data_IF_620647338918
#
_entry.id   IF_620647338918
#
_cell.length_a   1.000
_cell.length_b   1.000
_cell.length_c   1.000
_cell.angle_alpha   90.00
_cell.angle_beta   90.00
_cell.angle_gamma   90.00
#
_symmetry.space_group_name_H-M   'P 1'
#
loop_
_entity.id
_entity.type
_entity.pdbx_description
1 polymer ?
#
# COMPACT_ATOMS: atom_id res chain seq x y z
N UNK A 1 -22.73 64.03 -33.98
CA UNK A 1 -22.74 63.84 -32.89
C UNK A 1 -22.63 62.51 -32.01
N UNK A 2 -21.83 61.74 -31.75
CA UNK A 2 -21.16 60.73 -31.43
C UNK A 2 -21.32 60.73 -29.83
N UNK A 3 -21.90 59.98 -29.50
CA UNK A 3 -22.18 59.32 -28.25
C UNK A 3 -21.53 58.54 -27.38
N UNK A 4 -20.82 59.39 -27.00
CA UNK A 4 -19.56 58.63 -25.77
C UNK A 4 -20.39 58.09 -24.80
N UNK A 5 -20.60 56.80 -24.70
CA UNK A 5 -20.76 55.57 -24.02
C UNK A 5 -19.96 55.89 -22.67
N UNK A 6 -20.61 56.71 -21.46
CA UNK A 6 -19.53 56.71 -20.25
C UNK A 6 -19.75 55.30 -19.29
N UNK A 7 -19.02 54.66 -19.50
CA UNK A 7 -19.22 53.37 -18.86
C UNK A 7 -18.36 53.86 -17.29
N UNK A 8 -19.44 53.64 -16.35
CA UNK A 8 -18.90 54.18 -14.36
C UNK A 8 -18.07 53.60 -14.39
N UNK A 9 -16.99 53.88 -13.83
CA UNK A 9 -15.51 53.47 -13.27
C UNK A 9 -15.64 52.07 -12.46
N UNK A 10 -17.03 51.83 -12.06
CA UNK A 10 -17.41 50.41 -11.52
C UNK A 10 -17.31 49.90 -12.93
N UNK A 11 -18.22 49.98 -13.86
CA UNK A 11 -18.63 49.23 -14.77
C UNK A 11 -17.46 48.63 -15.48
N UNK A 12 -15.96 49.71 -15.65
CA UNK A 12 -14.77 49.18 -16.04
C UNK A 12 -13.67 48.26 -14.90
N UNK A 13 -14.08 48.21 -13.70
CA UNK A 13 -13.49 47.56 -12.88
C UNK A 13 -13.98 46.21 -12.61
N UNK A 14 -15.19 45.87 -12.78
CA UNK A 14 -16.00 44.85 -12.77
C UNK A 14 -15.65 43.93 -14.31
N UNK A 15 -15.19 44.91 -15.74
CA UNK A 15 -14.79 43.89 -16.30
C UNK A 15 -13.35 44.12 -16.40
N UNK A 16 -12.68 44.22 -15.94
CA UNK A 16 -11.20 43.80 -15.98
C UNK A 16 -11.13 42.47 -14.58
N UNK A 17 -11.92 42.99 -13.40
CA UNK A 17 -12.19 41.36 -12.81
C UNK A 17 -12.54 40.60 -13.50
N UNK A 18 -13.73 40.56 -14.57
CA UNK A 18 -14.32 39.16 -15.13
C UNK A 18 -13.37 38.88 -15.96
N UNK A 19 -12.27 39.65 -16.64
CA UNK A 19 -11.30 39.00 -17.32
C UNK A 19 -10.36 38.80 -16.91
N UNK A 20 -9.82 38.77 -15.56
CA UNK A 20 -8.54 38.53 -14.62
C UNK A 20 -9.25 37.26 -14.31
N UNK A 21 -10.40 36.88 -14.05
CA UNK A 21 -11.04 35.75 -13.78
C UNK A 21 -10.73 34.99 -14.66
N UNK A 22 -11.60 34.82 -16.35
CA UNK A 22 -11.85 34.07 -17.18
C UNK A 22 -10.57 33.94 -17.71
N UNK A 23 -9.36 34.53 -17.61
CA UNK A 23 -8.27 34.30 -17.93
C UNK A 23 -7.33 33.27 -16.73
N UNK A 24 -7.47 33.42 -15.51
CA UNK A 24 -7.28 32.54 -14.55
C UNK A 24 -7.98 31.01 -14.69
N UNK A 25 -9.34 31.10 -14.80
CA UNK A 25 -10.26 30.06 -15.24
C UNK A 25 -9.74 29.14 -16.43
N UNK A 26 -8.88 29.69 -17.67
CA UNK A 26 -8.57 29.34 -18.91
C UNK A 26 -7.21 28.46 -18.58
N UNK A 27 -6.58 28.95 -17.30
CA UNK A 27 -5.05 28.57 -16.91
C UNK A 27 -5.47 27.30 -16.31
N UNK A 28 -6.36 27.33 -15.00
CA UNK A 28 -6.71 26.04 -14.44
C UNK A 28 -7.28 25.80 -14.98
N UNK A 29 -7.88 25.62 -16.35
CA UNK A 29 -8.68 24.60 -17.10
C UNK A 29 -7.53 23.50 -17.89
N UNK A 30 -6.77 24.43 -18.44
CA UNK A 30 -5.60 24.08 -19.05
C UNK A 30 -4.41 22.75 -17.94
N UNK A 31 -4.00 23.55 -16.90
CA UNK A 31 -3.18 23.02 -15.96
C UNK A 31 -3.43 21.76 -15.78
N UNK A 32 -5.33 21.41 -15.18
CA UNK A 32 -5.70 20.76 -14.70
C UNK A 32 -6.03 19.67 -15.87
N UNK A 33 -6.26 19.74 -17.36
CA UNK A 33 -5.77 18.65 -18.38
C UNK A 33 -4.41 18.01 -18.38
N UNK A 34 -3.41 19.01 -17.70
CA UNK A 34 -2.11 18.13 -17.24
C UNK A 34 -2.24 17.34 -16.38
N UNK A 35 -2.84 17.09 -14.98
CA UNK A 35 -3.03 16.38 -13.82
C UNK A 35 -3.82 15.74 -14.05
N UNK A 36 -3.24 14.09 -13.72
CA UNK A 36 -4.01 12.81 -13.87
C UNK A 36 -4.28 12.36 -12.20
N UNK A 37 -5.35 12.04 -11.84
CA UNK A 37 -5.44 11.97 -10.32
C UNK A 37 -6.02 10.08 -10.39
N UNK A 38 -4.39 9.89 -9.54
CA UNK A 38 -4.45 8.65 -9.11
C UNK A 38 -5.00 7.88 -8.04
N UNK A 39 -5.89 7.48 -7.61
CA UNK A 39 -6.51 7.13 -6.18
C UNK A 39 -6.42 5.69 -6.14
N UNK A 40 -4.98 5.51 -5.00
CA UNK A 40 -4.51 4.00 -4.67
C UNK A 40 -5.48 3.80 -3.65
N UNK A 41 -6.25 2.51 -3.76
CA UNK A 41 -7.33 1.91 -2.51
C UNK A 41 -7.01 0.51 -2.32
N UNK A 42 -7.34 -0.09 -1.35
CA UNK A 42 -6.99 -1.14 -1.04
C UNK A 42 -7.13 -1.66 0.47
N UNK A 43 -7.12 -2.56 1.00
CA UNK A 43 -7.21 -3.43 2.54
C UNK A 43 -5.84 -2.70 3.21
N UNK A 44 -5.67 -2.46 4.64
CA UNK A 44 -4.75 -2.62 5.87
C UNK A 44 -3.67 -3.52 4.74
N UNK A 45 -2.16 -3.28 4.84
CA UNK A 45 -1.38 -3.81 4.29
C UNK A 45 -1.36 -4.00 2.87
N UNK A 46 -1.85 -4.10 2.27
CA UNK A 46 -1.77 -4.20 0.62
C UNK A 46 -0.99 -3.78 -0.04
N UNK A 47 -0.11 -2.80 0.14
CA UNK A 47 1.06 -2.30 -0.08
C UNK A 47 1.09 -0.96 -1.05
N UNK A 48 0.03 -0.36 -0.52
CA UNK A 48 -0.26 1.52 -1.01
C UNK A 48 0.75 1.93 -1.30
N UNK A 49 1.27 2.53 -0.04
CA UNK A 49 2.28 3.29 1.00
C UNK A 49 3.91 2.68 0.22
N UNK A 50 3.99 1.25 0.49
CA UNK A 50 4.57 0.43 -0.53
C UNK A 50 5.62 0.89 -1.93
N UNK A 51 4.08 1.24 -2.54
CA UNK A 51 4.22 1.48 -4.45
C UNK A 51 4.31 3.05 -4.24
N UNK A 52 4.10 3.83 -3.48
CA UNK A 52 4.17 5.27 -3.51
C UNK A 52 5.78 5.30 -3.30
N UNK A 53 6.63 4.57 -1.93
CA UNK A 53 7.74 4.37 -2.04
C UNK A 53 8.92 4.46 -3.38
N UNK A 54 8.14 3.39 -3.72
CA UNK A 54 8.62 3.32 -5.40
C UNK A 54 8.55 4.24 -6.48
N UNK A 55 7.23 5.04 -6.35
CA UNK A 55 7.15 5.93 -7.01
C UNK A 55 8.16 7.03 -6.96
N UNK A 56 8.67 7.89 -5.57
CA UNK A 56 9.42 8.22 -5.40
C UNK A 56 11.11 7.58 -5.56
N UNK A 57 11.12 6.51 -6.07
CA UNK A 57 12.48 5.93 -5.79
C UNK A 57 12.89 6.01 -7.42
N UNK A 58 11.70 5.94 -8.64
CA UNK A 58 11.58 5.48 -9.79
C UNK A 58 11.28 6.72 -10.58
N UNK A 59 10.62 7.70 -9.80
CA UNK A 59 10.21 9.13 -10.53
C UNK A 59 10.53 10.37 -9.81
N UNK A 60 11.15 10.20 -9.01
CA UNK A 60 11.33 11.49 -7.90
C UNK A 60 12.38 11.43 -7.55
N UNK A 61 13.14 11.97 -6.65
CA UNK A 61 14.69 12.15 -6.22
C UNK A 61 15.09 11.18 -4.92
N UNK A 62 14.12 10.20 -5.69
CA UNK A 62 14.97 9.12 -4.66
C UNK A 62 14.80 9.45 -2.87
N UNK A 63 15.44 8.70 -2.31
CA UNK A 63 16.13 8.80 -0.70
C UNK A 63 17.04 9.60 -0.03
N UNK A 64 17.66 10.70 -0.13
CA UNK A 64 18.74 11.31 0.44
C UNK A 64 18.86 10.41 1.71
N UNK A 65 20.50 10.74 2.26
CA UNK A 65 20.84 10.35 3.28
C UNK A 65 19.89 10.79 4.82
N UNK A 66 19.43 11.96 4.52
CA UNK A 66 19.09 12.63 5.71
C UNK A 66 17.38 12.15 5.49
N UNK A 67 16.97 11.89 4.90
CA UNK A 67 15.46 10.70 4.61
C UNK A 67 15.83 9.80 5.08
N UNK A 68 16.97 8.81 4.98
CA UNK A 68 16.99 7.36 5.37
C UNK A 68 16.97 7.61 6.77
N UNK A 69 18.05 8.51 7.45
CA UNK A 69 18.24 8.47 8.54
C UNK A 69 16.68 8.65 9.22
N UNK A 70 15.95 9.18 8.83
CA UNK A 70 14.23 9.37 9.45
C UNK A 70 13.96 8.33 9.13
N UNK A 71 14.18 6.97 8.52
CA UNK A 71 13.05 5.88 9.24
C UNK A 71 13.81 5.04 10.18
N UNK A 72 15.35 5.14 10.64
CA UNK A 72 15.93 4.89 11.62
C UNK A 72 14.79 4.33 12.98
N UNK A 73 14.30 5.05 13.31
CA UNK A 73 13.65 5.24 14.65
C UNK A 73 12.45 3.64 13.97
N UNK A 74 11.75 3.90 12.30
CA UNK A 74 10.62 3.31 12.08
C UNK A 74 11.03 2.02 11.56
N UNK A 75 12.25 1.57 11.32
CA UNK A 75 13.28 0.56 11.07
C UNK A 75 12.99 -0.33 12.70
N UNK A 76 13.27 0.67 13.82
CA UNK A 76 13.54 -0.07 15.20
C UNK A 76 12.21 -0.65 15.59
N UNK A 77 11.18 0.47 15.62
CA UNK A 77 9.35 -0.01 15.99
C UNK A 77 8.97 -0.86 15.14
N UNK A 78 9.57 -0.58 13.98
CA UNK A 78 9.14 -2.56 13.22
C UNK A 78 9.75 -3.69 13.83
N UNK A 79 10.98 -3.98 14.43
CA UNK A 79 11.05 -4.88 14.83
C UNK A 79 10.85 -5.13 16.40
N UNK A 80 10.56 -4.13 17.05
CA UNK A 80 10.22 -4.36 18.37
C UNK A 80 8.49 -4.68 18.13
N UNK A 81 7.70 -4.27 17.54
CA UNK A 81 6.17 -4.67 17.07
C UNK A 81 6.17 -5.90 16.55
N UNK A 82 7.39 -6.95 15.75
CA UNK A 82 7.34 -7.21 15.57
C UNK A 82 7.73 -8.91 16.54
N UNK A 83 8.88 -8.83 16.85
CA UNK A 83 8.88 -9.52 18.28
C UNK A 83 7.57 -9.58 19.43
N UNK A 84 7.21 -8.75 19.70
CA UNK A 84 6.18 -8.45 20.42
C UNK A 84 4.88 -9.03 19.94
N UNK A 85 4.52 -9.18 18.69
CA UNK A 85 3.00 -9.79 18.60
C UNK A 85 3.76 -11.08 18.11
N UNK A 86 5.12 -11.68 18.08
CA UNK A 86 5.06 -13.27 18.05
C UNK A 86 4.78 -13.57 19.80
N UNK A 87 5.66 -12.58 20.62
CA UNK A 87 5.62 -13.02 21.92
C UNK A 87 4.13 -13.29 22.34
N UNK A 88 3.20 -12.11 22.03
CA UNK A 88 1.85 -12.01 21.91
C UNK A 88 1.17 -13.59 21.51
N UNK A 89 1.68 -14.26 20.57
CA UNK A 89 0.87 -14.93 19.85
C UNK A 89 1.74 -16.53 20.71
N UNK A 90 2.96 -16.12 21.08
CA UNK A 90 3.50 -17.91 22.15
C UNK A 90 2.14 -17.93 23.09
N UNK A 91 1.25 -17.21 23.69
CA UNK A 91 0.43 -17.39 25.24
C UNK A 91 -0.49 -17.97 24.36
N UNK A 92 -1.03 -17.16 23.00
CA UNK A 92 -2.29 -17.43 22.63
C UNK A 92 -2.28 -19.03 22.13
N UNK A 93 -1.42 -19.03 21.32
CA UNK A 93 -0.85 -20.57 21.01
C UNK A 93 -0.75 -21.69 21.47
N UNK A 94 -0.29 -21.25 22.62
CA UNK A 94 0.12 -22.49 23.84
C UNK A 94 1.77 -22.66 23.60
N UNK A 95 2.36 -22.00 22.42
CA UNK A 95 4.08 -22.51 22.13
C UNK A 95 4.65 -22.28 23.71
N UNK A 96 5.92 -23.24 23.74
CA UNK A 96 6.42 -22.82 24.83
C UNK A 96 8.03 -22.43 24.42
N UNK A 97 8.62 -21.04 25.19
CA UNK A 97 9.96 -21.11 24.88
C UNK A 97 10.86 -22.65 24.39
N UNK A 98 11.96 -22.43 24.09
CA UNK A 98 12.87 -23.70 24.34
C UNK A 98 14.25 -23.17 24.51
N UNK A 99 14.23 -21.87 25.21
CA UNK A 99 15.51 -21.32 25.80
C UNK A 99 15.26 -21.25 27.50
N UNK A 100 15.72 -21.66 27.79
CA UNK A 100 15.36 -21.73 29.42
C UNK A 100 15.45 -19.76 30.60
N UNK A 101 16.11 -19.05 29.51
CA UNK A 101 15.78 -17.44 29.74
C UNK A 101 15.41 -16.58 28.90
N UNK A 102 14.67 -17.41 27.73
CA UNK A 102 13.63 -16.46 26.39
C UNK A 102 12.76 -15.81 27.29
N UNK A 103 11.95 -16.67 28.40
CA UNK A 103 11.08 -16.24 29.10
C UNK A 103 11.59 -14.80 29.71
N UNK A 104 12.36 -14.45 30.52
CA UNK A 104 12.62 -13.61 30.63
C UNK A 104 12.92 -12.39 29.89
N UNK A 105 14.02 -12.21 28.76
CA UNK A 105 13.93 -11.97 27.52
C UNK A 105 12.48 -11.38 26.95
N UNK A 106 11.60 -12.69 26.86
CA UNK A 106 10.52 -12.26 26.38
C UNK A 106 9.41 -10.88 27.25
N UNK A 107 9.58 -10.98 28.70
CA UNK A 107 8.76 -9.88 29.27
C UNK A 107 9.56 -9.00 29.41
N UNK A 108 10.69 -8.79 29.20
CA UNK A 108 11.43 -7.54 28.74
C UNK A 108 10.97 -6.65 27.90
N UNK A 109 11.19 -7.64 26.66
CA UNK A 109 10.80 -6.88 25.09
C UNK A 109 9.03 -6.42 25.43
N UNK A 110 7.82 -7.28 26.21
CA UNK A 110 6.74 -6.99 26.15
C UNK A 110 6.37 -5.76 26.82
N UNK A 111 7.64 -5.75 27.77
CA UNK A 111 7.55 -4.15 28.67
C UNK A 111 7.67 -3.10 27.76
N UNK A 112 8.26 -2.65 26.57
CA UNK A 112 8.43 -1.52 26.06
C UNK A 112 7.30 -1.19 25.23
N UNK A 113 6.58 -0.09 25.49
CA UNK A 113 6.38 0.75 24.51
C UNK A 113 7.43 0.79 22.91
N UNK A 114 6.70 0.12 22.39
CA UNK A 114 7.64 0.38 20.76
C UNK A 114 7.34 1.44 20.20
N UNK A 115 6.48 2.50 19.99
CA UNK A 115 5.98 3.54 19.53
C UNK A 115 7.09 4.38 19.99
N UNK A 116 7.47 4.28 21.27
CA UNK A 116 8.42 5.79 22.05
C UNK A 116 9.72 4.95 21.67
N UNK A 117 10.05 3.70 20.83
CA UNK A 117 11.46 3.47 20.54
C UNK A 117 12.46 4.41 19.41
N UNK A 118 13.28 4.75 20.01
CA UNK A 118 14.03 5.80 19.37
C UNK A 118 15.77 4.68 19.20
N UNK A 119 16.13 4.12 20.13
CA UNK A 119 17.32 3.29 19.86
C UNK A 119 17.49 1.97 20.28
N UNK A 120 18.46 1.23 19.39
CA UNK A 120 18.45 -0.14 19.63
C UNK A 120 19.57 -0.74 19.79
N UNK A 121 19.74 -0.91 21.05
CA UNK A 121 20.82 -0.89 22.03
C UNK A 121 20.27 -2.43 22.88
N UNK A 122 21.79 -3.08 23.05
CA UNK A 122 21.39 -3.97 24.40
C UNK A 122 20.78 -2.97 25.80
N UNK A 123 20.32 -3.75 26.60
CA UNK A 123 19.99 -5.35 26.63
C UNK A 123 19.21 -5.82 25.48
N UNK A 124 18.12 -4.52 24.80
CA UNK A 124 17.00 -5.26 24.31
C UNK A 124 17.41 -5.87 22.77
N UNK A 125 18.49 -5.29 21.97
CA UNK A 125 18.50 -5.71 20.35
C UNK A 125 19.02 -7.13 21.04
N UNK A 126 20.02 -7.37 21.92
CA UNK A 126 20.67 -8.66 22.35
C UNK A 126 19.08 -9.92 22.25
N UNK A 127 18.44 -9.56 23.18
CA UNK A 127 17.15 -10.15 23.60
C UNK A 127 16.27 -10.25 22.70
N UNK A 128 16.01 -9.55 21.53
CA UNK A 128 15.62 -9.60 20.41
C UNK A 128 16.05 -11.22 19.53
N UNK A 129 17.49 -11.15 19.70
CA UNK A 129 18.09 -11.88 18.90
C UNK A 129 17.89 -13.39 19.04
N UNK A 130 18.43 -13.15 20.60
CA UNK A 130 18.18 -14.38 21.10
C UNK A 130 16.50 -14.93 20.96
N UNK A 131 15.95 -14.25 21.34
CA UNK A 131 14.11 -14.70 21.18
C UNK A 131 14.41 -14.95 19.72
N UNK A 132 14.60 -14.65 18.64
CA UNK A 132 14.15 -14.83 16.95
C UNK A 132 15.18 -16.20 16.98
N UNK A 133 16.20 -16.80 17.39
CA UNK A 133 16.77 -17.79 17.37
C UNK A 133 16.02 -19.22 18.28
N UNK A 134 14.92 -18.82 19.12
CA UNK A 134 14.51 -19.69 20.12
C UNK A 134 13.34 -20.60 18.70
N UNK A 135 14.29 -22.08 19.22
CA UNK A 135 12.51 -22.67 18.09
C UNK A 135 11.16 -22.61 18.63
N UNK A 136 10.79 -22.35 20.26
CA UNK A 136 9.98 -21.62 20.40
C UNK A 136 9.18 -20.89 19.33
N UNK A 137 9.87 -19.55 19.29
CA UNK A 137 9.51 -18.32 18.57
C UNK A 137 9.59 -18.61 16.62
N UNK A 138 10.26 -19.22 16.19
CA UNK A 138 10.47 -20.03 14.82
C UNK A 138 9.06 -20.61 14.75
N UNK A 139 8.49 -21.69 15.80
CA UNK A 139 7.70 -22.52 15.61
C UNK A 139 6.15 -21.38 15.06
N UNK A 140 5.96 -20.49 16.11
CA UNK A 140 5.34 -19.64 16.69
C UNK A 140 5.26 -18.47 14.58
N UNK A 141 6.40 -18.51 14.37
CA UNK A 141 6.85 -17.80 12.96
C UNK A 141 6.16 -18.64 12.13
N UNK A 142 6.31 -19.73 12.30
CA UNK A 142 5.64 -20.51 11.31
C UNK A 142 4.16 -20.54 10.86
N UNK A 143 3.71 -20.55 11.82
CA UNK A 143 2.24 -20.25 12.46
C UNK A 143 1.63 -19.01 12.09
N UNK A 144 2.32 -18.21 11.36
CA UNK A 144 2.00 -16.38 11.51
C UNK A 144 0.50 -16.13 10.81
N UNK A 145 0.32 -17.23 10.28
CA UNK A 145 -1.26 -17.05 9.70
C UNK A 145 -2.36 -17.01 10.51
N UNK A 146 -2.10 -17.49 11.48
CA UNK A 146 -3.08 -17.86 12.92
C UNK A 146 -3.01 -16.46 13.95
N UNK A 147 -2.12 -15.29 13.55
CA UNK A 147 -2.25 -14.05 13.93
C UNK A 147 -1.45 -13.18 13.37
N UNK A 148 -1.59 -11.85 13.84
CA UNK A 148 -1.28 -10.90 12.94
C UNK A 148 0.34 -10.55 13.10
N UNK A 149 0.76 -10.84 12.65
CA UNK A 149 2.17 -10.52 12.04
C UNK A 149 3.03 -9.69 10.75
N UNK A 150 3.48 -8.55 10.73
CA UNK A 150 4.25 -8.13 9.33
C UNK A 150 4.77 -8.55 8.64
N UNK A 151 4.82 -8.47 7.47
CA UNK A 151 5.30 -9.60 6.41
C UNK A 151 6.99 -9.66 6.55
N UNK A 152 7.66 -7.79 6.59
CA UNK A 152 8.75 -7.47 6.63
C UNK A 152 9.23 -8.17 8.51
N UNK A 153 8.93 -8.73 8.98
CA UNK A 153 9.31 -9.79 10.48
C UNK A 153 10.63 -10.04 10.12
N UNK A 154 10.80 -11.10 8.96
CA UNK A 154 11.60 -11.95 9.00
C UNK A 154 12.61 -11.33 8.45
N UNK A 155 12.59 -10.02 7.68
CA UNK A 155 13.69 -9.48 6.93
C UNK A 155 14.46 -8.55 7.90
N UNK A 156 13.66 -8.17 9.19
CA UNK A 156 14.61 -7.49 10.18
C UNK A 156 15.21 -8.17 10.79
N UNK A 157 14.60 -8.99 11.48
CA UNK A 157 15.15 -10.06 12.39
C UNK A 157 15.90 -11.02 11.65
N UNK A 158 15.81 -11.22 10.52
CA UNK A 158 17.22 -12.10 10.31
C UNK A 158 18.62 -11.18 9.73
N UNK A 159 18.79 -9.81 10.46
CA UNK A 159 19.67 -8.57 9.84
C UNK A 159 19.94 -7.77 10.64
N UNK A 160 19.71 -8.65 12.55
CA UNK A 160 19.72 -7.26 12.87
C UNK A 160 21.29 -7.00 13.36
N UNK A 161 22.55 -7.69 13.21
CA UNK A 161 23.89 -7.09 13.08
C UNK A 161 23.88 -6.02 12.61
N UNK A 162 23.36 -5.88 11.23
CA UNK A 162 23.68 -4.86 10.06
C UNK A 162 23.07 -3.46 11.15
N UNK A 163 21.55 -3.89 11.41
CA UNK A 163 20.57 -2.74 11.55
C UNK A 163 21.64 -1.99 13.26
N UNK A 164 21.71 -3.11 13.96
CA UNK A 164 22.53 -2.52 15.05
C UNK A 164 23.61 -1.26 15.15
N UNK A 165 24.14 -1.54 14.28
CA UNK A 165 25.44 -1.25 13.56
C UNK A 165 25.57 0.56 14.03
N UNK A 166 26.34 1.17 14.56
CA UNK A 166 26.90 2.20 15.09
C UNK A 166 26.32 3.41 13.55
N UNK A 167 27.31 2.71 12.50
CA UNK A 167 27.03 3.88 11.38
C UNK A 167 25.87 3.09 10.14
N UNK A 168 24.63 2.55 11.16
CA UNK A 168 23.30 2.14 10.25
C UNK A 168 22.61 3.16 9.72
N UNK A 169 22.42 3.04 7.94
CA UNK A 169 21.63 3.77 7.74
C UNK A 169 21.04 3.07 6.83
N UNK A 170 19.50 3.29 6.77
CA UNK A 170 18.28 2.16 6.35
C UNK A 170 18.96 2.19 4.42
N UNK A 171 18.94 1.38 3.84
CA UNK A 171 18.42 0.66 2.66
C UNK A 171 17.33 1.24 2.00
N UNK A 172 17.58 1.52 0.73
CA UNK A 172 16.04 1.73 0.19
C UNK A 172 15.13 0.41 0.57
N UNK A 173 15.43 -1.04 0.51
CA UNK A 173 14.66 -2.42 1.11
C UNK A 173 14.11 -2.07 2.36
N UNK A 174 15.19 -1.17 3.30
CA UNK A 174 14.87 -1.40 4.75
C UNK A 174 13.39 -0.34 4.74
N UNK A 175 13.41 1.04 3.90
CA UNK A 175 12.01 2.02 3.36
C UNK A 175 11.53 1.65 3.12
N UNK A 176 11.29 0.47 1.67
CA UNK A 176 10.34 -0.29 1.16
C UNK A 176 9.76 -1.22 2.56
N UNK A 177 10.19 -1.68 3.27
CA UNK A 177 9.89 -2.56 3.95
C UNK A 177 9.55 -1.91 5.44
N UNK A 178 9.65 -0.72 5.88
CA UNK A 178 9.37 0.04 6.80
C UNK A 178 7.82 0.49 7.05
N UNK A 179 6.99 0.06 7.81
CA UNK A 179 5.32 0.14 8.10
C UNK A 179 5.11 1.46 8.98
N UNK A 180 4.25 1.85 8.39
CA UNK A 180 3.92 3.32 9.36
C UNK A 180 2.15 3.57 8.98
N UNK A 181 1.03 3.35 9.89
CA UNK A 181 0.14 3.14 9.35
C UNK A 181 -0.01 5.13 9.02
N UNK A 182 -0.69 4.63 7.43
CA UNK A 182 -1.37 6.06 6.82
C UNK A 182 -2.61 6.45 7.82
N UNK A 183 -2.78 7.27 8.16
CA UNK A 183 -3.57 8.40 8.75
C UNK A 183 -3.84 8.74 7.57
N UNK A 184 -5.12 9.57 7.56
CA UNK A 184 -5.78 10.79 6.96
C UNK A 184 -5.22 10.15 4.84
N UNK A 185 -5.24 11.20 4.29
CA UNK A 185 -4.89 11.19 3.06
C UNK A 185 -4.24 12.20 2.37
N UNK A 186 -3.43 11.46 1.80
CA UNK A 186 -2.18 11.64 1.37
C UNK A 186 -1.51 11.87 -0.38
N UNK A 187 -1.42 12.78 -0.87
CA UNK A 187 -1.44 13.37 -1.96
C UNK A 187 0.17 13.24 -2.41
N UNK A 188 0.76 12.61 -3.46
CA UNK A 188 2.09 12.50 -3.91
C UNK A 188 1.91 13.26 -5.59
N UNK A 189 2.72 14.49 -5.76
CA UNK A 189 2.97 15.01 -6.88
C UNK A 189 4.02 14.11 -7.74
N UNK A 190 3.64 13.77 -8.94
CA UNK A 190 5.31 13.13 -9.77
C UNK A 190 5.05 13.96 -11.18
N UNK A 191 5.96 14.72 -11.69
CA UNK A 191 6.29 14.92 -13.23
C UNK A 191 6.68 14.39 -14.21
N UNK A 192 5.70 13.56 -15.27
CA UNK A 192 6.30 12.52 -16.05
C UNK A 192 6.17 13.14 -17.20
N UNK A 193 7.00 13.29 -18.20
CA UNK A 193 6.98 13.74 -19.55
C UNK A 193 5.95 15.25 -19.17
N UNK A 194 5.79 16.09 -18.67
CA UNK A 194 5.22 17.32 -18.59
C UNK A 194 3.25 17.31 -18.13
N UNK A 195 3.46 15.66 -17.88
CA UNK A 195 1.64 15.54 -17.27
C UNK A 195 2.31 14.82 -15.91
N UNK A 196 1.41 15.79 -14.78
CA UNK A 196 1.43 15.49 -13.49
C UNK A 196 0.31 14.24 -13.18
N UNK A 197 1.44 13.02 -12.35
CA UNK A 197 -0.13 12.42 -12.01
C UNK A 197 0.49 12.78 -10.56
N UNK A 198 -0.68 12.82 -10.18
CA UNK A 198 -1.06 13.21 -8.58
C UNK A 198 -1.62 11.59 -8.01
N UNK A 199 -0.74 10.98 -7.43
CA UNK A 199 -0.90 9.81 -6.47
C UNK A 199 -1.83 10.35 -5.06
N UNK A 200 -3.14 9.62 -4.90
CA UNK A 200 -3.46 10.04 -4.10
C UNK A 200 -3.50 9.02 -2.68
N UNK A 201 -2.64 8.63 -1.87
CA UNK A 201 -2.75 7.51 -0.79
C UNK A 201 -3.86 7.32 0.46
N UNK A 202 -4.46 6.92 1.02
CA UNK A 202 -5.34 6.90 1.77
C UNK A 202 -5.42 5.39 2.71
N UNK A 203 -5.68 5.50 3.74
CA UNK A 203 -5.46 4.80 5.17
C UNK A 203 -6.71 3.72 4.23
N UNK A 204 -6.11 2.06 4.89
CA UNK A 204 -6.74 1.11 4.06
C UNK A 204 -7.85 0.32 5.04
N UNK A 205 -7.34 0.50 6.12
CA UNK A 205 -8.24 0.44 7.33
C UNK A 205 -9.43 0.67 7.48
N UNK A 206 -10.45 0.09 7.76
CA UNK A 206 -12.06 0.14 8.46
C UNK A 206 -12.57 1.70 8.64
N UNK A 207 -12.09 1.77 9.74
CA UNK A 207 -11.58 3.12 10.56
C UNK A 207 -11.77 4.05 9.28
N UNK A 208 -10.55 4.16 8.69
CA UNK A 208 -10.06 5.40 7.77
C UNK A 208 -10.59 5.63 6.65
N UNK A 209 -11.67 4.18 6.02
CA UNK A 209 -12.33 4.68 4.60
C UNK A 209 -13.45 5.79 4.65
N UNK A 210 -14.05 6.00 5.92
CA UNK A 210 -14.96 7.07 5.43
C UNK A 210 -14.54 8.22 5.42
N UNK A 211 -12.97 8.85 5.31
CA UNK A 211 -12.24 9.88 4.86
C UNK A 211 -12.06 10.23 3.50
N UNK A 212 -12.13 8.65 2.87
CA UNK A 212 -11.83 8.12 1.36
C UNK A 212 -12.94 8.90 0.28
N UNK A 213 -14.39 9.36 0.46
CA UNK A 213 -15.14 10.44 0.12
C UNK A 213 -14.40 12.05 -0.19
N UNK A 214 -13.69 12.27 0.56
CA UNK A 214 -13.11 13.39 0.30
C UNK A 214 -11.52 13.74 -1.00
N UNK A 215 -11.66 12.24 -1.30
CA UNK A 215 -10.85 12.04 -2.43
C UNK A 215 -11.49 11.95 -3.83
N UNK A 216 -12.76 11.68 -3.82
CA UNK A 216 -13.21 10.55 -5.00
C UNK A 216 -13.38 11.79 -6.27
N UNK A 217 -13.49 12.96 -6.01
CA UNK A 217 -13.73 14.09 -6.88
C UNK A 217 -12.58 13.80 -7.77
N UNK A 218 -12.43 14.12 -9.47
CA UNK A 218 -12.21 14.11 -10.63
C UNK A 218 -11.45 13.20 -10.79
N UNK A 219 -10.96 12.06 -10.17
CA UNK A 219 -10.44 10.43 -10.52
C UNK A 219 -10.66 10.22 -11.46
N UNK A 220 -9.23 10.27 -12.24
CA UNK A 220 -8.70 9.45 -13.60
C UNK A 220 -8.75 8.07 -13.86
N UNK A 221 -8.11 7.34 -12.73
CA UNK A 221 -8.07 6.25 -12.46
C UNK A 221 -7.67 5.94 -11.32
N UNK A 222 -8.17 4.35 -10.95
CA UNK A 222 -7.84 3.93 -9.68
C UNK A 222 -6.81 2.65 -9.75
N UNK A 223 -6.16 2.53 -8.60
CA UNK A 223 -5.21 1.71 -8.60
C UNK A 223 -5.78 1.00 -7.46
N UNK A 224 -6.48 -0.32 -7.13
CA UNK A 224 -6.87 -1.26 -6.54
C UNK A 224 -5.51 -2.25 -6.02
N UNK A 225 -5.16 -2.12 -4.76
CA UNK A 225 -4.45 -3.14 -4.64
C UNK A 225 -4.83 -4.58 -3.94
N UNK A 226 -4.67 -5.36 -4.06
CA UNK A 226 -5.00 -6.70 -3.33
C UNK A 226 -3.47 -7.41 -2.69
N UNK A 227 -3.33 -7.80 -1.81
CA UNK A 227 -2.18 -8.68 -1.23
C UNK A 227 -2.59 -10.31 -1.36
N UNK A 228 -1.73 -10.83 -2.45
CA UNK A 228 -2.11 -11.99 -2.58
C UNK A 228 -1.85 -13.00 -1.27
N UNK A 229 -1.01 -12.83 -0.50
CA UNK A 229 -0.67 -13.27 0.60
C UNK A 229 -1.43 -13.52 1.64
N UNK A 230 -2.73 -12.97 1.56
CA UNK A 230 -3.88 -12.88 2.76
C UNK A 230 -5.15 -13.85 2.69
N UNK A 231 -4.77 -14.56 1.01
CA UNK A 231 -5.98 -15.49 1.60
C UNK A 231 -6.03 -16.79 2.33
N UNK A 232 -5.11 -16.81 3.26
CA UNK A 232 -5.03 -17.27 4.33
C UNK A 232 -5.17 -16.99 5.45
N UNK A 233 -5.50 -15.42 6.02
CA UNK A 233 -5.19 -14.66 6.95
C UNK A 233 -6.77 -14.05 7.56
N UNK A 234 -6.46 -14.04 8.92
CA UNK A 234 -7.89 -13.33 9.02
C UNK A 234 -7.94 -12.01 9.32
N UNK A 235 -8.91 -11.05 9.45
CA UNK A 235 -8.90 -10.10 9.56
C UNK A 235 -8.38 -9.50 10.59
N UNK A 236 -7.68 -8.43 10.96
CA UNK A 236 -7.44 -7.60 12.50
C UNK A 236 -8.70 -7.06 13.11
N UNK A 237 -9.66 -6.49 12.31
CA UNK A 237 -11.02 -5.86 13.12
C UNK A 237 -11.95 -6.98 13.36
N UNK A 238 -11.85 -7.80 12.51
CA UNK A 238 -13.11 -9.29 12.77
C UNK A 238 -11.73 -10.78 12.87
N UNK A 239 -12.29 -11.21 14.00
CA UNK A 239 -11.80 -12.68 14.17
C UNK A 239 -11.93 -13.51 13.14
N UNK A 240 -13.45 -13.44 12.69
CA UNK A 240 -14.24 -14.41 11.59
C UNK A 240 -14.06 -14.38 10.24
N UNK A 241 -13.45 -13.21 9.77
CA UNK A 241 -13.69 -12.52 8.28
C UNK A 241 -12.10 -13.37 7.83
N UNK A 242 -12.00 -13.56 6.29
CA UNK A 242 -10.68 -13.60 6.11
C UNK A 242 -10.63 -12.44 5.34
N UNK A 243 -9.37 -12.13 4.89
CA UNK A 243 -8.74 -10.98 4.81
C UNK A 243 -9.20 -11.04 2.99
N UNK A 244 -9.03 -11.66 2.31
CA UNK A 244 -9.06 -11.66 1.01
C UNK A 244 -10.46 -11.57 0.75
N UNK A 245 -11.51 -11.92 1.31
CA UNK A 245 -13.06 -11.71 1.55
C UNK A 245 -13.22 -10.63 1.38
N UNK A 246 -13.04 -9.67 2.38
CA UNK A 246 -12.95 -8.41 2.72
C UNK A 246 -12.17 -7.22 1.81
N UNK A 247 -11.04 -7.78 1.02
CA UNK A 247 -10.31 -7.17 -0.14
C UNK A 247 -11.40 -7.36 -1.43
N UNK A 248 -12.48 -8.65 -1.72
CA UNK A 248 -13.20 -8.76 -2.52
C UNK A 248 -14.31 -7.57 -2.42
N UNK A 249 -14.81 -7.41 -1.18
CA UNK A 249 -16.04 -6.93 -1.00
C UNK A 249 -15.88 -5.41 -1.03
N UNK A 250 -14.62 -4.89 -0.83
CA UNK A 250 -14.35 -3.83 -1.23
C UNK A 250 -14.07 -2.85 -2.10
N UNK A 251 -13.69 -4.07 -3.32
CA UNK A 251 -13.56 -4.11 -4.47
C UNK A 251 -14.53 -3.95 -5.21
N UNK A 252 -15.49 -4.60 -5.07
CA UNK A 252 -16.95 -4.83 -5.65
C UNK A 252 -17.47 -3.69 -5.31
N UNK A 253 -17.42 -3.03 -3.65
CA UNK A 253 -17.95 -1.71 -3.56
C UNK A 253 -17.43 -0.70 -4.66
N UNK A 254 -15.95 -0.44 -4.58
CA UNK A 254 -15.45 0.43 -5.46
C UNK A 254 -15.63 0.45 -6.97
N UNK A 255 -16.05 -0.43 -7.77
CA UNK A 255 -15.86 -0.92 -9.55
C UNK A 255 -17.39 -0.56 -9.62
N UNK A 256 -18.45 -0.83 -8.93
CA UNK A 256 -19.49 -0.29 -8.76
C UNK A 256 -20.16 1.31 -8.05
N UNK A 257 -19.04 2.14 -7.71
CA UNK A 257 -19.31 3.01 -6.90
C UNK A 257 -19.91 4.07 -8.30
N UNK A 258 -20.80 4.49 -8.25
CA UNK A 258 -21.50 5.63 -9.39
C UNK A 258 -20.16 7.01 -9.21
N UNK A 259 -19.22 7.60 -8.28
CA UNK A 259 -18.26 8.16 -8.83
C UNK A 259 -17.34 7.74 -9.73
N UNK A 260 -17.01 6.44 -9.55
CA UNK A 260 -16.08 5.68 -10.47
C UNK A 260 -16.22 5.13 -11.83
N UNK A 261 -17.57 5.48 -12.33
CA UNK A 261 -18.44 4.97 -13.71
C UNK A 261 -17.37 5.55 -14.79
N UNK A 262 -16.67 6.38 -14.91
CA UNK A 262 -15.82 6.90 -15.87
C UNK A 262 -14.39 6.72 -15.66
N UNK A 263 -14.00 6.23 -14.07
CA UNK A 263 -12.36 6.30 -13.51
C UNK A 263 -11.74 4.87 -14.32
N UNK A 264 -11.08 4.45 -14.82
CA UNK A 264 -10.20 3.45 -15.48
C UNK A 264 -10.01 2.68 -14.36
N UNK A 265 -9.97 1.40 -14.13
CA UNK A 265 -9.68 0.36 -13.41
C UNK A 265 -8.59 -0.36 -13.43
N UNK A 266 -7.14 0.05 -12.35
CA UNK A 266 -5.79 -0.87 -12.36
C UNK A 266 -6.22 -1.85 -11.07
N UNK A 267 -5.86 -3.19 -11.43
CA UNK A 267 -5.99 -4.26 -10.14
C UNK A 267 -4.95 -4.86 -9.76
N UNK A 268 -3.86 -4.26 -9.09
CA UNK A 268 -2.60 -5.03 -8.79
C UNK A 268 -2.71 -5.83 -7.54
N UNK A 269 -2.61 -7.26 -7.87
CA UNK A 269 -2.29 -8.48 -7.06
C UNK A 269 -0.89 -8.56 -6.97
N UNK A 270 -0.63 -7.97 -5.79
CA UNK A 270 0.33 -7.90 -5.04
C UNK A 270 0.78 -9.02 -4.24
N UNK A 271 2.11 -8.41 -3.84
CA UNK A 271 2.69 -9.48 -3.37
C UNK A 271 2.82 -10.77 -3.36
N UNK A 272 3.14 -11.33 -4.91
CA UNK A 272 3.27 -12.12 -5.69
C UNK A 272 4.06 -13.39 -4.68
N UNK A 273 5.17 -12.93 -4.69
CA UNK A 273 6.37 -13.60 -4.28
C UNK A 273 6.16 -14.32 -2.86
N UNK A 274 5.23 -13.96 -1.70
CA UNK A 274 4.85 -14.24 -0.55
C UNK A 274 3.48 -14.84 -0.87
N UNK A 275 2.64 -15.09 -2.15
CA UNK A 275 2.01 -16.13 -2.79
C UNK A 275 2.65 -17.27 -2.94
N UNK A 276 3.86 -17.29 -4.07
CA UNK A 276 4.95 -18.27 -4.22
C UNK A 276 5.67 -19.04 -2.86
N UNK A 277 5.58 -18.47 -2.03
CA UNK A 277 6.58 -18.97 -0.69
C UNK A 277 5.05 -19.68 -0.11
N UNK A 278 4.35 -19.18 0.33
CA UNK A 278 2.88 -19.60 1.13
C UNK A 278 2.18 -21.14 0.45
N UNK A 279 2.18 -20.98 -1.03
CA UNK A 279 1.25 -21.64 -1.81
C UNK A 279 1.87 -23.32 -1.44
N UNK A 280 2.65 -23.51 -0.93
CA UNK A 280 3.87 -24.27 -0.83
C UNK A 280 3.39 -25.12 0.34
N UNK A 281 2.96 -24.61 1.64
CA UNK A 281 2.73 -25.31 2.73
C UNK A 281 1.10 -24.88 3.24
N UNK A 282 0.78 -23.97 2.52
CA UNK A 282 -0.67 -23.31 2.61
C UNK A 282 -1.87 -23.65 1.79
N UNK A 283 -2.46 -24.45 1.43
CA UNK A 283 -2.96 -24.56 0.34
C UNK A 283 -4.12 -23.66 0.11
N UNK A 284 -5.06 -23.32 -0.80
CA UNK A 284 -6.07 -22.30 -1.47
C UNK A 284 -7.13 -23.08 -1.62
N UNK A 285 -7.31 -24.56 -1.22
CA UNK A 285 -8.47 -25.01 -1.39
C UNK A 285 -8.82 -25.34 -0.16
N UNK A 286 -8.43 -24.99 0.95
CA UNK A 286 -8.52 -25.27 2.03
C UNK A 286 -9.27 -23.82 3.06
N UNK A 287 -9.08 -22.79 1.99
CA UNK A 287 -9.53 -21.70 2.09
C UNK A 287 -10.61 -21.21 0.96
N UNK A 288 -10.47 -21.97 0.30
CA UNK A 288 -11.36 -21.37 -1.14
C UNK A 288 -12.11 -22.75 -1.70
N UNK A 289 -12.77 -23.04 -1.36
CA UNK A 289 -13.03 -24.91 -1.45
C UNK A 289 -13.53 -25.01 -3.27
N UNK A 290 -13.81 -24.04 -4.15
CA UNK A 290 -14.44 -23.48 -5.08
C UNK A 290 -12.99 -23.58 -6.13
N UNK A 291 -11.54 -23.66 -5.78
CA UNK A 291 -10.45 -23.49 -5.95
C UNK A 291 -10.37 -25.79 -6.82
N UNK A 292 -10.31 -25.46 -7.67
CA UNK A 292 -9.90 -26.94 -8.74
C UNK A 292 -8.65 -27.07 -9.13
N UNK A 293 -7.67 -26.25 -8.98
CA UNK A 293 -6.10 -26.11 -9.21
C UNK A 293 -5.35 -27.02 -8.67
N UNK A 294 -4.17 -27.40 -9.76
CA UNK A 294 -3.13 -27.70 -8.43
C UNK A 294 -2.72 -27.67 -7.43
N UNK A 295 -2.66 -28.01 -6.43
CA UNK A 295 -1.62 -27.68 -5.17
C UNK A 295 -0.06 -27.63 -5.34
N UNK A 296 0.33 -26.15 -4.81
CA UNK A 296 1.68 -25.86 -4.57
C UNK A 296 1.65 -25.40 -5.90
N UNK A 297 0.76 -24.65 -6.77
CA UNK A 297 1.45 -24.12 -8.03
C UNK A 297 0.54 -22.73 -7.87
N UNK A 298 2.13 -21.77 -7.81
CA UNK A 298 1.60 -20.23 -7.49
C UNK A 298 0.79 -20.25 -8.47
N UNK A 299 1.43 -20.47 -10.13
CA UNK A 299 0.62 -19.42 -11.27
C UNK A 299 -0.68 -19.91 -11.12
N UNK A 300 -1.10 -21.06 -11.48
CA UNK A 300 -2.62 -21.89 -10.99
C UNK A 300 -3.53 -20.57 -9.70
N UNK A 301 -2.97 -20.58 -8.61
CA UNK A 301 -3.41 -20.23 -7.10
C UNK A 301 -3.91 -18.06 -7.50
N UNK A 302 -2.41 -18.23 -8.11
CA UNK A 302 -2.86 -16.08 -8.83
C UNK A 302 -3.75 -16.31 -9.68
N UNK A 303 -3.95 -16.76 -10.74
CA UNK A 303 -5.00 -16.74 -11.63
C UNK A 303 -6.27 -17.53 -11.62
N UNK A 304 -6.11 -17.77 -10.23
CA UNK A 304 -7.93 -18.24 -9.56
C UNK A 304 -8.06 -16.79 -8.98
N UNK A 305 -7.20 -16.40 -7.97
CA UNK A 305 -7.44 -15.25 -7.40
C UNK A 305 -7.86 -14.04 -8.26
N UNK A 306 -7.13 -13.66 -9.69
CA UNK A 306 -7.44 -13.06 -10.28
C UNK A 306 -8.82 -13.09 -11.10
N UNK A 307 -9.36 -14.40 -11.01
CA UNK A 307 -10.51 -14.55 -11.92
C UNK A 307 -11.25 -13.87 -10.46
N UNK A 308 -11.27 -14.76 -9.56
CA UNK A 308 -11.90 -14.08 -8.40
C UNK A 308 -12.38 -12.69 -8.39
N UNK A 309 -11.77 -11.66 -8.67
CA UNK A 309 -11.91 -10.19 -8.69
C UNK A 309 -12.22 -9.85 -9.45
N UNK A 310 -11.97 -10.39 -10.85
CA UNK A 310 -12.64 -10.07 -12.22
C UNK A 310 -14.17 -10.50 -12.54
N UNK A 311 -14.56 -11.42 -11.97
CA UNK A 311 -15.94 -12.10 -11.81
C UNK A 311 -16.50 -10.82 -11.24
N UNK A 312 -16.17 -10.22 -10.13
CA UNK A 312 -16.78 -9.01 -9.06
C UNK A 312 -17.43 -8.29 -10.15
N UNK A 313 -16.89 -7.65 -11.76
CA UNK A 313 -17.75 -6.70 -12.15
C UNK A 313 -18.63 -6.83 -13.03
N UNK A 314 -19.74 -6.86 -12.47
CA UNK A 314 -21.21 -6.48 -13.36
C UNK A 314 -21.15 -5.86 -14.37
N UNK A 315 -20.18 -5.07 -15.21
CA UNK A 315 -20.08 -4.72 -16.06
C UNK A 315 -19.25 -4.85 -17.61
N UNK A 316 -19.25 -5.62 -18.71
CA UNK A 316 -18.31 -6.06 -19.73
C UNK A 316 -17.89 -5.48 -20.11
N UNK A 317 -18.44 -3.85 -19.89
CA UNK A 317 -17.90 -2.68 -21.09
C UNK A 317 -16.62 -1.81 -19.84
N UNK A 318 -16.63 -2.19 -18.95
CA UNK A 318 -15.48 -1.94 -18.23
C UNK A 318 -14.59 -2.70 -17.96
N UNK A 319 -13.45 -2.30 -18.53
CA UNK A 319 -12.18 -2.95 -18.70
C UNK A 319 -11.05 -3.16 -17.16
N UNK A 320 -11.03 -3.81 -17.05
CA UNK A 320 -10.37 -3.91 -15.58
C UNK A 320 -8.83 -4.65 -15.84
N UNK A 321 -7.89 -3.85 -16.10
CA UNK A 321 -6.79 -3.72 -16.14
C UNK A 321 -6.04 -4.47 -14.67
N UNK A 322 -5.56 -5.98 -14.97
CA UNK A 322 -4.40 -6.61 -13.97
C UNK A 322 -3.47 -6.47 -14.06
N UNK A 323 -2.66 -6.82 -13.24
CA UNK A 323 -0.70 -6.98 -12.81
C UNK A 323 -0.51 -7.73 -11.61
N UNK A 324 0.30 -8.54 -11.59
CA UNK A 324 1.10 -9.00 -11.02
C UNK A 324 2.07 -8.56 -10.49
N UNK A 325 2.12 -8.16 -9.09
CA UNK A 325 3.42 -7.41 -8.52
C UNK A 325 3.86 -7.68 -7.30
N UNK A 326 4.87 -7.29 -7.27
CA UNK A 326 5.79 -6.96 -6.06
C UNK A 326 6.12 -6.35 -5.78
N UNK A 327 5.91 -5.24 -4.77
CA UNK A 327 5.97 -3.78 -4.75
C UNK A 327 7.28 -2.95 -3.99
N UNK A 328 7.44 -4.44 -3.31
CA UNK A 328 9.04 -4.38 -2.87
C UNK A 328 10.13 -4.89 -3.96
N UNK A 329 9.89 -5.08 -4.98
CA UNK A 329 10.73 -5.22 -6.28
C UNK A 329 10.67 -3.82 -7.30
N UNK A 330 11.95 -3.37 -6.99
CA UNK A 330 12.10 -1.78 -7.66
C UNK A 330 11.96 -1.85 -9.30
N UNK A 331 12.44 -3.24 -10.01
CA UNK A 331 12.58 -3.15 -11.57
C UNK A 331 10.98 -4.23 -11.94
N UNK A 332 10.40 -4.88 -11.20
CA UNK A 332 8.71 -5.32 -11.36
C UNK A 332 7.64 -3.88 -10.96
N UNK A 333 7.99 -2.94 -10.43
CA UNK A 333 7.30 -1.50 -10.53
C UNK A 333 7.71 -0.99 -11.81
N UNK A 334 8.87 -1.04 -11.93
CA UNK A 334 8.87 -0.14 -13.18
C UNK A 334 8.50 -0.44 -14.51
N UNK A 335 8.61 -1.68 -14.97
CA UNK A 335 8.35 -2.45 -15.45
C UNK A 335 6.49 -2.52 -15.97
N UNK A 336 5.42 -2.70 -14.53
CA UNK A 336 4.52 -2.33 -14.31
C UNK A 336 3.12 -1.10 -14.76
N UNK A 337 4.29 -0.31 -14.11
CA UNK A 337 3.88 1.13 -14.22
C UNK A 337 4.10 2.11 -15.27
N UNK A 338 5.06 1.29 -16.49
CA UNK A 338 5.22 1.54 -17.64
C UNK A 338 3.94 1.34 -18.28
N UNK A 339 3.69 0.04 -18.36
CA UNK A 339 2.27 -0.05 -19.19
C UNK A 339 0.99 0.57 -18.31
N UNK A 340 1.25 0.70 -17.28
CA UNK A 340 -0.21 1.17 -16.39
C UNK A 340 0.24 2.39 -16.73
N UNK A 341 0.64 3.34 -17.24
CA UNK A 341 0.89 4.83 -17.49
C UNK A 341 0.58 5.40 -18.70
N UNK A 342 0.84 4.02 -19.87
CA UNK A 342 0.05 4.09 -20.90
C UNK A 342 -0.70 3.43 -21.44
N UNK A 343 -1.81 3.20 -20.50
CA UNK A 343 -3.11 2.44 -20.39
C UNK A 343 -4.00 3.68 -19.60
N UNK A 344 -3.41 4.52 -18.77
CA UNK A 344 -3.84 5.84 -18.25
C UNK A 344 -4.18 6.68 -19.10
N UNK A 345 -2.90 6.97 -19.99
CA UNK A 345 -2.96 8.30 -20.97
C UNK A 345 -3.50 7.54 -22.17
N UNK A 346 -3.92 6.55 -22.89
CA UNK A 346 -4.97 6.19 -24.19
C UNK A 346 -6.44 6.32 -23.31
N UNK A 347 -6.79 6.10 -22.36
CA UNK A 347 -7.89 6.14 -21.13
C UNK A 347 -8.49 7.82 -21.23
N UNK A 348 -6.96 8.49 -21.11
CA UNK A 348 -7.71 10.01 -20.89
C UNK A 348 -7.93 10.72 -22.16
N UNK A 349 -7.18 10.63 -23.05
CA UNK A 349 -6.95 10.52 -24.51
C UNK A 349 -8.59 10.23 -25.20
N UNK A 350 -9.20 9.07 -25.15
CA UNK A 350 -10.02 8.35 -25.51
C UNK A 350 -11.37 9.72 -24.81
N UNK A 351 -11.31 9.58 -23.75
CA UNK A 351 -12.56 10.53 -22.47
C UNK A 351 -12.39 12.30 -23.63
N UNK A 352 -11.38 12.39 -24.48
CA UNK A 352 -11.41 13.82 -24.57
C UNK A 352 -11.59 13.56 -26.28
N UNK A 353 -12.19 12.72 -26.66
CA UNK A 353 -11.97 12.05 -28.01
C UNK A 353 -11.13 12.76 -29.15
N UNK A 354 -9.85 12.54 -28.56
CA UNK A 354 -8.60 12.88 -29.71
C UNK A 354 -8.02 11.81 -30.10
N UNK A 355 -8.42 10.09 -30.18
CA UNK A 355 -8.04 9.13 -30.52
C UNK A 355 -9.58 8.26 -30.89
#
# INVERSE_FOLDING_TARGET
MTMQCCQSDEAREQKRINAEIEKQLRRDKRDARRELKLLLLGTGESGKSTFIKQMRIIHGAGYSDDDKRGFIKLVYQNIFMAMQSMIKAMDLLKIQYAGSSSQEKAELIKGIDYETVTTFEPPYVDAIKDLWNDAGIQECYDRRREYQLTDSAKYYLSDLERIRASDYLPTEQDILRARAPTTGIIEYPFDLDSIIFRMVDVGGQRSERRKWIHCFENVTSIIFLVALSEYDQILFESENENRMEESKALFKTIITYPWFQHSSVILFLNKKDLLEEKIMYSHLVDYFPEYDGPQRDAIAAREFILRMFVDLNPDSEKIIYSHFTCATDTENIKFVFAAVKDTILQSNLKEYNLV
#
